data_IF_497029527333
#
_entry.id   IF_497029527333
#
_cell.length_a   1.000
_cell.length_b   1.000
_cell.length_c   1.000
_cell.angle_alpha   90.00
_cell.angle_beta   90.00
_cell.angle_gamma   90.00
#
_symmetry.space_group_name_H-M   'P 1'
#
loop_
_entity.id
_entity.type
_entity.pdbx_description
1 polymer ?
#
# COMPACT_ATOMS: atom_id res chain seq x y z
N UNK A 1 -2.34 18.63 -10.78
CA UNK A 1 -2.57 17.08 -11.03
C UNK A 1 -2.40 16.35 -9.67
N UNK A 2 -3.34 15.93 -8.87
CA UNK A 2 -3.25 15.20 -7.75
C UNK A 2 -3.02 13.95 -7.77
N UNK A 3 -2.18 13.04 -7.09
CA UNK A 3 -1.87 11.65 -6.52
C UNK A 3 -3.24 10.82 -6.22
N UNK A 4 -3.56 10.28 -7.00
CA UNK A 4 -4.85 9.96 -6.28
C UNK A 4 -4.72 8.12 -5.72
N UNK A 5 -3.90 7.61 -6.32
CA UNK A 5 -3.82 6.33 -5.55
C UNK A 5 -2.35 6.23 -5.61
N UNK A 6 -1.67 5.35 -4.96
CA UNK A 6 -0.10 4.47 -5.07
C UNK A 6 -0.19 3.37 -4.48
N UNK A 7 0.74 2.09 -5.61
CA UNK A 7 1.08 0.82 -5.24
C UNK A 7 2.31 0.72 -4.89
N UNK A 8 2.39 -0.29 -3.71
CA UNK A 8 4.13 -1.07 -3.90
C UNK A 8 3.74 -2.54 -4.09
N UNK A 9 4.67 -3.14 -4.81
CA UNK A 9 4.62 -4.20 -5.36
C UNK A 9 5.14 -4.97 -3.45
N UNK A 10 4.82 -6.12 -3.17
CA UNK A 10 5.41 -6.88 -1.90
C UNK A 10 5.92 -8.65 -2.37
N UNK A 11 6.93 -9.10 -2.04
CA UNK A 11 7.01 -10.50 -1.94
C UNK A 11 6.46 -10.85 -0.74
N UNK A 12 5.76 -10.79 0.02
CA UNK A 12 5.10 -11.02 1.59
C UNK A 12 4.11 -10.31 1.96
N UNK A 13 3.08 -10.36 1.34
CA UNK A 13 1.75 -10.06 1.67
C UNK A 13 1.49 -9.98 3.38
N UNK A 14 1.56 -10.77 4.10
CA UNK A 14 1.39 -11.25 5.38
C UNK A 14 2.31 -9.83 6.01
N UNK A 15 3.46 -9.53 5.94
CA UNK A 15 4.33 -8.92 6.56
C UNK A 15 3.64 -7.59 5.74
N UNK A 16 3.80 -7.28 5.00
CA UNK A 16 3.44 -6.00 4.17
C UNK A 16 1.87 -5.74 4.76
N UNK A 17 1.13 -6.51 5.07
CA UNK A 17 -0.01 -6.00 5.69
C UNK A 17 -0.20 -5.80 7.32
N UNK A 18 0.94 -6.52 7.73
CA UNK A 18 1.18 -6.06 9.24
C UNK A 18 1.70 -4.88 9.15
N UNK A 19 2.41 -4.44 8.37
CA UNK A 19 3.79 -3.17 8.53
C UNK A 19 2.54 -2.12 8.19
N UNK A 20 1.75 -2.31 7.35
CA UNK A 20 0.53 -1.36 6.97
C UNK A 20 -0.36 -1.32 7.76
N UNK A 21 -0.73 -1.94 8.36
CA UNK A 21 -1.42 -2.07 9.42
C UNK A 21 -1.38 -1.21 10.98
N UNK A 22 -0.34 -1.34 11.12
CA UNK A 22 0.54 -0.58 12.18
C UNK A 22 0.82 0.44 12.12
N UNK A 23 1.50 0.60 10.68
CA UNK A 23 1.68 2.23 10.23
C UNK A 23 0.52 3.15 10.48
N UNK A 24 -0.52 2.96 9.73
CA UNK A 24 -2.18 3.92 9.95
C UNK A 24 -3.12 3.12 10.84
N UNK A 25 -2.63 2.39 11.65
CA UNK A 25 -3.39 2.73 13.31
C UNK A 25 -3.86 3.84 14.53
N UNK A 26 -5.05 4.61 14.06
CA UNK A 26 -5.03 5.66 14.56
C UNK A 26 -5.51 6.81 13.74
N UNK A 27 -5.30 6.19 12.39
CA UNK A 27 -5.45 7.47 11.27
C UNK A 27 -6.47 7.61 10.22
N UNK A 28 -6.93 8.76 9.49
CA UNK A 28 -8.44 8.28 9.15
C UNK A 28 -8.18 7.78 7.69
N UNK A 29 -6.88 6.81 7.31
CA UNK A 29 -6.50 5.26 6.24
C UNK A 29 -7.43 4.47 6.71
N UNK A 30 -8.32 3.61 6.29
CA UNK A 30 -8.88 2.19 6.29
C UNK A 30 -8.65 1.32 5.20
N UNK A 31 -8.10 -0.11 6.03
CA UNK A 31 -8.41 -1.15 5.37
C UNK A 31 -9.82 -1.58 4.65
N UNK A 32 -9.64 -1.24 3.44
CA UNK A 32 -11.15 -1.52 2.62
C UNK A 32 -10.69 -2.79 1.61
N UNK A 33 -10.16 -3.32 1.39
CA UNK A 33 -9.88 -4.62 0.63
C UNK A 33 -8.58 -4.98 1.00
N UNK A 34 -8.71 -6.98 0.84
CA UNK A 34 -7.62 -7.53 1.56
C UNK A 34 -7.47 -9.01 0.98
N UNK A 35 -7.78 -8.78 -0.49
CA UNK A 35 -8.21 -11.01 -0.66
C UNK A 35 -7.58 -10.53 -2.31
N UNK A 36 -7.36 -12.03 -2.85
CA UNK A 36 -6.39 -12.34 -3.60
C UNK A 36 -4.95 -11.71 -3.45
N UNK A 37 -4.48 -10.88 -4.77
CA UNK A 37 -3.44 -10.25 -4.55
C UNK A 37 -2.77 -8.98 -4.61
N UNK A 38 -3.48 -8.42 -3.22
CA UNK A 38 -3.62 -7.21 -3.47
C UNK A 38 -4.50 -6.55 -2.11
N UNK A 39 -3.78 -5.54 -1.07
CA UNK A 39 -4.63 -5.30 -0.11
C UNK A 39 -4.82 -3.83 -0.28
N UNK A 40 -5.66 -3.06 -0.07
CA UNK A 40 -5.57 -1.95 -0.18
C UNK A 40 -6.00 -0.94 1.45
N UNK A 41 -5.80 0.19 1.52
CA UNK A 41 -6.51 1.13 2.43
C UNK A 41 -6.82 2.40 1.46
N UNK A 42 -7.71 3.08 2.21
CA UNK A 42 -8.14 4.49 1.90
C UNK A 42 -8.43 5.20 2.76
N UNK A 43 -7.64 6.95 2.27
CA UNK A 43 -8.20 7.93 3.21
C UNK A 43 -8.93 8.61 2.33
N UNK A 44 -9.50 9.83 2.53
CA UNK A 44 -11.00 10.59 2.22
C UNK A 44 -10.61 10.81 0.81
N UNK A 45 -9.33 11.25 0.06
CA UNK A 45 -8.62 11.66 -1.03
C UNK A 45 -7.67 10.93 -1.64
N UNK A 46 -7.17 9.58 -0.94
CA UNK A 46 -6.07 8.95 -1.36
C UNK A 46 -6.21 7.67 -1.18
N UNK A 47 -5.69 6.64 -2.10
CA UNK A 47 -5.54 5.11 -1.76
C UNK A 47 -4.15 4.52 -1.94
N UNK A 48 -3.53 3.86 -0.84
CA UNK A 48 -2.28 3.06 -0.87
C UNK A 48 -2.63 1.53 -0.67
N UNK A 49 -1.78 0.79 -1.55
CA UNK A 49 -1.65 -0.70 -2.00
C UNK A 49 -0.55 -1.40 -2.02
N UNK A 50 -0.55 -2.62 -1.74
CA UNK A 50 0.40 -3.33 -1.76
C UNK A 50 -0.03 -4.37 -2.77
N UNK A 51 0.74 -5.00 -3.39
CA UNK A 51 0.15 -6.03 -4.52
C UNK A 51 1.23 -6.84 -4.80
N UNK A 52 0.56 -8.51 -5.10
CA UNK A 52 1.84 -9.13 -5.41
C UNK A 52 2.35 -8.85 -6.96
N UNK A 53 3.12 -8.52 -7.84
CA UNK A 53 3.27 -8.34 -9.21
C UNK A 53 2.66 -9.25 -9.89
N UNK A 54 2.03 -8.52 -10.99
CA UNK A 54 1.16 -8.94 -11.89
C UNK A 54 1.98 -10.24 -13.06
N UNK A 55 3.10 -9.57 -13.38
CA UNK A 55 4.10 -10.63 -13.93
C UNK A 55 4.17 -11.78 -13.00
N UNK A 56 4.16 -11.77 -11.87
CA UNK A 56 4.74 -13.01 -11.16
C UNK A 56 6.23 -13.11 -11.16
N UNK A 57 6.95 -11.99 -11.10
CA UNK A 57 8.19 -11.69 -10.72
C UNK A 57 8.47 -10.98 -9.58
N UNK A 58 9.66 -11.37 -8.80
CA UNK A 58 10.10 -10.93 -7.55
C UNK A 58 9.87 -9.47 -7.70
N UNK A 59 8.92 -8.59 -6.37
CA UNK A 59 8.69 -6.97 -5.89
C UNK A 59 10.13 -6.90 -5.95
N UNK A 60 10.49 -5.63 -6.64
CA UNK A 60 11.49 -5.12 -6.24
C UNK A 60 11.41 -3.78 -6.07
N UNK A 61 12.37 -2.69 -5.48
CA UNK A 61 12.27 -1.74 -5.36
C UNK A 61 12.63 -0.34 -7.01
N UNK A 62 11.60 0.58 -7.30
CA UNK A 62 12.31 1.28 -7.70
C UNK A 62 13.17 2.67 -7.21
N UNK A 63 14.56 2.55 -7.92
CA UNK A 63 15.38 3.42 -7.61
C UNK A 63 14.75 4.93 -7.07
N UNK A 64 15.19 5.36 -6.25
CA UNK A 64 14.68 6.68 -5.65
C UNK A 64 13.10 6.77 -5.65
N UNK A 65 12.33 5.69 -5.85
CA UNK A 65 10.62 6.04 -5.32
C UNK A 65 10.65 6.28 -4.34
N UNK A 66 9.79 7.19 -4.01
CA UNK A 66 9.43 7.21 -2.34
C UNK A 66 7.86 7.51 -2.61
N UNK A 67 7.27 7.77 -1.53
CA UNK A 67 5.72 7.70 -1.08
C UNK A 67 5.81 8.72 0.51
N UNK A 68 5.67 9.82 0.58
CA UNK A 68 5.15 10.47 1.68
C UNK A 68 3.54 10.23 2.00
N UNK A 69 3.27 9.94 3.60
CA UNK A 69 2.31 10.06 4.62
C UNK A 69 2.01 11.39 4.85
N UNK A 70 0.93 11.91 4.59
CA UNK A 70 0.87 12.82 6.12
C UNK A 70 -0.57 12.02 6.63
N UNK A 71 -0.46 11.76 7.89
CA UNK A 71 -0.66 10.93 9.08
C UNK A 71 -1.13 12.02 10.45
N UNK A 72 -1.54 12.90 10.35
CA UNK A 72 -1.76 14.00 11.27
C UNK A 72 -0.77 14.84 11.29
#
# INVERSE_FOLDING_TARGET
MKMNYFVFGTNDMQKSVLFYDALFEGDAINKIHAEGRMTLWAGQDFMFAVAEPFDGDEASFGNGTMVGFNLG
#
